data_IF_823155680900
#
_entry.id   IF_823155680900
#
_cell.length_a   1.000
_cell.length_b   1.000
_cell.length_c   1.000
_cell.angle_alpha   90.00
_cell.angle_beta   90.00
_cell.angle_gamma   90.00
#
_symmetry.space_group_name_H-M   'P 1'
#
loop_
_entity.id
_entity.type
_entity.pdbx_description
1 polymer ?
#
# COMPACT_ATOMS: atom_id res chain seq x y z
N UNK A 1 -2.36 12.43 -3.65
CA UNK A 1 -1.54 11.45 -2.91
C UNK A 1 -0.04 11.02 -3.20
N UNK A 2 0.86 10.75 -4.78
CA UNK A 2 1.54 10.56 -4.98
C UNK A 2 2.54 11.61 -4.80
N UNK A 3 2.07 12.80 -5.20
CA UNK A 3 3.38 14.18 -4.35
C UNK A 3 3.45 14.26 -3.44
N UNK A 4 2.50 13.58 -2.32
CA UNK A 4 3.17 13.76 -0.46
C UNK A 4 4.23 12.56 -0.79
N UNK A 5 3.85 10.97 -1.00
CA UNK A 5 4.71 9.83 -0.96
C UNK A 5 6.07 10.39 -1.91
N UNK A 6 6.34 11.13 -2.48
CA UNK A 6 7.54 11.26 -3.29
C UNK A 6 8.60 12.53 -2.15
N UNK A 7 8.02 12.54 -1.52
CA UNK A 7 8.86 13.50 -0.19
C UNK A 7 9.37 12.55 0.40
N UNK A 8 9.43 10.85 0.54
CA UNK A 8 10.15 10.05 0.70
C UNK A 8 10.35 9.03 0.45
N UNK A 9 11.60 9.88 -1.29
CA UNK A 9 12.13 9.01 -2.37
C UNK A 9 13.65 9.10 -2.06
N UNK A 10 13.79 9.73 -0.89
CA UNK A 10 15.60 9.91 -0.50
C UNK A 10 15.76 8.60 0.49
N UNK A 11 14.36 8.03 1.33
CA UNK A 11 14.81 7.11 1.91
C UNK A 11 14.11 5.54 1.30
N UNK A 12 13.18 5.71 -0.14
CA UNK A 12 12.36 5.05 0.20
C UNK A 12 12.76 5.00 -1.79
N UNK A 13 12.60 3.90 -2.33
CA UNK A 13 12.25 3.11 -3.21
C UNK A 13 10.83 3.43 -3.84
N UNK A 14 10.20 4.13 -4.37
CA UNK A 14 8.87 4.06 -4.76
C UNK A 14 8.44 3.59 -6.14
N UNK A 15 7.18 2.44 -5.81
CA UNK A 15 6.88 1.89 -6.87
C UNK A 15 5.46 1.31 -6.89
N UNK A 16 4.62 2.64 -7.87
CA UNK A 16 3.13 2.86 -7.79
C UNK A 16 2.71 2.94 -9.07
N UNK A 17 1.57 1.51 -9.47
CA UNK A 17 0.84 1.62 -10.56
C UNK A 17 0.33 3.13 -11.11
N UNK A 18 0.47 3.25 -12.53
CA UNK A 18 -0.34 4.63 -13.22
C UNK A 18 -1.36 3.62 -14.17
N UNK A 19 -2.56 3.89 -13.37
CA UNK A 19 -4.27 3.86 -14.15
C UNK A 19 -4.32 2.67 -14.90
N UNK A 20 -3.41 1.73 -14.87
CA UNK A 20 -4.18 0.66 -15.80
C UNK A 20 -4.61 -0.33 -14.86
N UNK A 21 -5.88 -0.58 -14.16
CA UNK A 21 -6.06 -1.95 -13.17
C UNK A 21 -5.83 -2.92 -13.89
N UNK A 22 -5.00 -3.65 -13.39
CA UNK A 22 -4.94 -5.39 -13.63
C UNK A 22 -3.45 -5.68 -12.61
N UNK A 23 -3.11 -5.70 -11.86
CA UNK A 23 -2.25 -6.21 -10.90
C UNK A 23 -1.09 -5.74 -9.90
N UNK A 24 -1.15 -4.93 -9.69
CA UNK A 24 0.19 -4.10 -8.78
C UNK A 24 -0.66 -3.69 -7.39
N UNK A 25 0.01 -2.82 -6.48
CA UNK A 25 -0.64 -2.51 -5.85
C UNK A 25 -0.48 -0.36 -6.20
N UNK A 26 -1.57 0.21 -5.19
CA UNK A 26 -1.21 1.72 -5.61
C UNK A 26 -0.15 1.94 -5.68
N UNK A 27 0.77 1.85 -4.38
CA UNK A 27 1.87 2.02 -4.47
C UNK A 27 2.69 1.36 -3.00
N UNK A 28 3.95 0.85 -3.79
CA UNK A 28 4.94 0.08 -2.58
C UNK A 28 6.17 1.03 -2.61
N UNK A 29 6.11 1.32 -0.90
CA UNK A 29 7.48 1.34 -0.42
C UNK A 29 8.81 0.59 0.05
N UNK A 30 9.85 0.62 -0.77
CA UNK A 30 10.79 -0.46 -0.55
C UNK A 30 12.08 0.44 -0.03
N UNK A 31 12.47 0.49 1.54
CA UNK A 31 13.09 1.28 2.17
C UNK A 31 14.79 0.86 1.59
N UNK A 32 15.38 1.99 1.17
CA UNK A 32 16.60 1.62 1.04
C UNK A 32 17.75 1.45 2.03
N UNK A 33 18.82 0.63 1.63
CA UNK A 33 19.82 -0.48 2.59
C UNK A 33 20.44 1.22 3.42
N UNK A 34 20.06 1.03 4.70
CA UNK A 34 21.32 1.59 5.83
C UNK A 34 20.20 3.24 6.44
N UNK A 35 18.90 3.32 5.71
CA UNK A 35 17.56 4.10 5.72
C UNK A 35 16.60 3.53 7.18
N UNK A 36 15.96 2.71 6.56
CA UNK A 36 14.28 2.06 7.33
C UNK A 36 14.77 0.75 7.11
N UNK A 37 13.93 -0.10 7.87
CA UNK A 37 13.36 -2.04 7.84
C UNK A 37 12.27 -2.31 7.17
N UNK A 38 11.43 -1.35 7.37
CA UNK A 38 10.16 -1.99 7.44
C UNK A 38 9.59 -0.92 5.47
N UNK A 39 9.11 -2.50 4.50
CA UNK A 39 8.76 -2.13 3.45
C UNK A 39 6.87 -1.63 3.93
N UNK A 40 5.64 -0.83 2.92
CA UNK A 40 4.81 -0.34 3.05
C UNK A 40 4.03 -0.84 1.85
N UNK A 41 3.26 -1.74 2.08
CA UNK A 41 2.34 -1.57 1.11
C UNK A 41 1.13 -1.32 1.16
N UNK A 42 0.98 -0.06 0.12
CA UNK A 42 -0.59 1.09 0.45
C UNK A 42 -1.81 0.41 -0.93
N UNK A 43 -2.65 0.36 -0.52
CA UNK A 43 -3.93 0.17 -1.50
C UNK A 43 -4.97 0.97 -1.27
N UNK A 44 -5.76 2.14 -2.13
CA UNK A 44 -6.86 2.46 -2.06
C UNK A 44 -8.35 2.18 -2.51
N UNK A 45 -8.90 2.33 -2.31
CA UNK A 45 -10.37 2.19 -2.59
C UNK A 45 -11.19 3.02 -2.40
N UNK A 46 -12.46 3.53 -3.79
CA UNK A 46 -12.81 4.45 -3.12
C UNK A 46 -14.82 3.45 -3.03
N UNK A 47 -15.29 3.80 -2.38
CA UNK A 47 -16.75 3.35 -2.34
C UNK A 47 -17.77 4.52 -2.54
N UNK A 48 -19.28 4.40 -2.65
CA UNK A 48 -20.43 5.16 -2.79
C UNK A 48 -20.94 5.58 -1.54
N UNK A 49 -20.87 4.37 -0.61
CA UNK A 49 -21.48 4.78 0.60
C UNK A 49 -20.58 4.81 1.96
N UNK A 50 -20.72 5.43 3.28
CA UNK A 50 -20.07 5.63 4.38
C UNK A 50 -20.14 3.86 4.58
N UNK A 51 -21.32 3.21 4.79
CA UNK A 51 -21.74 2.01 5.47
C UNK A 51 -20.53 0.68 4.74
N UNK A 52 -19.93 1.41 3.28
CA UNK A 52 -19.44 0.38 2.54
C UNK A 52 -17.86 0.46 3.67
N UNK A 53 -17.70 1.56 4.15
CA UNK A 53 -16.05 1.84 4.26
C UNK A 53 -15.32 0.84 4.59
N UNK A 54 -15.95 0.35 6.12
CA UNK A 54 -15.12 -1.18 6.56
C UNK A 54 -14.61 -2.56 5.89
N UNK A 55 -15.73 -2.60 5.01
CA UNK A 55 -16.07 -3.86 4.30
C UNK A 55 -15.43 -3.69 2.92
N UNK A 56 -14.98 -2.25 2.33
CA UNK A 56 -14.00 -2.32 1.56
C UNK A 56 -12.47 -1.78 1.42
N UNK A 57 -12.29 -1.55 2.70
CA UNK A 57 -11.19 -1.25 3.68
C UNK A 57 -10.42 -3.14 3.58
N UNK A 58 -11.01 -3.72 4.29
CA UNK A 58 -10.65 -5.56 4.13
C UNK A 58 -10.57 -6.20 2.89
N UNK A 59 -11.73 -5.41 2.03
CA UNK A 59 -11.49 -6.14 0.66
C UNK A 59 -10.15 -5.90 0.14
N UNK A 60 -9.96 -4.52 0.53
CA UNK A 60 -8.52 -4.15 -0.46
C UNK A 60 -7.00 -4.63 0.42
N UNK A 61 -7.28 -5.09 1.38
CA UNK A 61 -6.27 -5.39 2.62
C UNK A 61 -6.07 -6.88 2.18
N UNK A 62 -7.35 -7.98 1.69
CA UNK A 62 -7.15 -9.46 1.03
C UNK A 62 -6.52 -9.06 0.00
N UNK A 63 -6.92 -8.09 -0.90
CA UNK A 63 -6.27 -8.24 -2.50
C UNK A 63 -4.88 -8.08 -2.28
N UNK A 64 -4.35 -7.33 -1.31
CA UNK A 64 -3.02 -7.31 -1.14
C UNK A 64 -2.10 -8.65 -0.81
N UNK A 65 -2.95 -9.66 -0.06
CA UNK A 65 -2.70 -10.91 0.31
C UNK A 65 -2.51 -11.48 -1.22
N UNK A 66 -3.90 -11.28 -1.43
CA UNK A 66 -3.70 -12.13 -3.17
C UNK A 66 -2.45 -11.90 -4.28
N UNK A 67 -2.68 -10.65 -4.40
CA UNK A 67 -1.40 -10.65 -5.46
C UNK A 67 0.07 -10.84 -4.80
N UNK A 68 0.46 -11.31 -3.85
CA UNK A 68 1.59 -12.02 -3.41
C UNK A 68 2.84 -10.74 -3.66
N UNK A 69 2.48 -9.38 -3.58
CA UNK A 69 3.61 -8.34 -3.75
C UNK A 69 4.75 -8.77 -2.36
N UNK A 70 4.61 -9.47 -1.67
CA UNK A 70 5.50 -9.92 -0.65
C UNK A 70 6.92 -10.29 -1.41
N UNK A 71 6.79 -11.01 -2.63
CA UNK A 71 8.00 -11.80 -3.19
C UNK A 71 8.90 -10.61 -3.77
N UNK A 72 8.55 -9.81 -4.39
CA UNK A 72 9.42 -8.40 -4.76
C UNK A 72 10.00 -8.24 -3.76
N UNK A 73 9.32 -7.85 -2.73
CA UNK A 73 9.85 -6.93 -1.07
C UNK A 73 10.77 -8.10 -0.73
N UNK A 74 10.73 -8.86 -0.81
CA UNK A 74 11.67 -10.33 -0.54
C UNK A 74 13.07 -10.54 -0.74
N UNK A 75 13.38 -9.90 -2.22
CA UNK A 75 14.56 -9.71 -2.98
C UNK A 75 15.48 -8.72 -2.18
N UNK A 76 14.74 -8.04 -1.20
CA UNK A 76 15.80 -7.30 -0.58
C UNK A 76 16.12 -7.16 1.01
N UNK A 77 17.26 -7.91 1.07
CA UNK A 77 17.22 -8.18 2.08
C UNK A 77 17.55 -7.72 3.72
N UNK A 78 17.76 -6.56 3.84
CA UNK A 78 17.52 -5.60 4.67
C UNK A 78 15.76 -5.39 4.91
N UNK A 79 14.89 -5.57 4.38
CA UNK A 79 13.78 -5.39 4.97
C UNK A 79 13.48 -6.47 6.03
N UNK A 80 12.97 -5.89 6.82
CA UNK A 80 12.72 -6.93 7.65
C UNK A 80 11.20 -7.04 8.27
N UNK A 81 9.85 -6.38 7.89
CA UNK A 81 9.22 -6.23 8.16
C UNK A 81 8.33 -5.53 6.65
N UNK A 82 7.06 -6.26 6.53
CA UNK A 82 6.30 -5.71 4.81
C UNK A 82 5.01 -5.08 5.99
N UNK A 83 4.67 -3.83 5.86
CA UNK A 83 3.13 -3.82 6.40
C UNK A 83 2.73 -2.97 5.35
N UNK A 84 1.46 -3.82 5.48
CA UNK A 84 0.35 -3.61 4.72
C UNK A 84 -1.31 -3.10 4.90
N UNK A 85 -1.42 -2.09 4.27
CA UNK A 85 -2.29 -0.80 4.41
C UNK A 85 -3.19 -1.11 3.27
N UNK A 86 -4.63 -0.96 3.68
CA UNK A 86 -5.53 -0.97 2.78
C UNK A 86 -6.25 0.36 3.21
N UNK A 87 -7.19 1.50 2.43
CA UNK A 87 -7.85 2.44 3.00
C UNK A 87 -8.53 3.04 1.87
N UNK A 88 -9.93 2.83 2.49
CA UNK A 88 -11.12 3.15 1.68
C UNK A 88 -11.55 4.44 1.76
N UNK A 89 -12.22 5.20 0.69
CA UNK A 89 -12.99 6.51 0.79
C UNK A 89 -14.14 6.43 0.30
N UNK A 90 -14.88 7.72 1.27
CA UNK A 90 -16.10 7.75 0.80
C UNK A 90 -16.23 9.47 1.16
N UNK A 91 -16.12 10.39 -0.04
CA UNK A 91 -15.78 11.71 -0.46
C UNK A 91 -14.60 11.81 0.71
N UNK A 92 -15.01 12.55 2.21
CA UNK A 92 -14.02 13.03 3.07
C UNK A 92 -13.56 11.67 4.22
N UNK A 93 -14.92 10.67 4.51
CA UNK A 93 -14.44 9.89 5.33
C UNK A 93 -13.70 8.87 4.42
N UNK A 94 -12.80 8.13 5.50
CA UNK A 94 -11.85 7.35 5.38
C UNK A 94 -11.52 6.05 6.28
N UNK A 95 -12.11 4.95 6.14
CA UNK A 95 -11.78 3.60 7.18
C UNK A 95 -10.44 2.75 6.13
N UNK A 96 -9.44 2.24 7.46
CA UNK A 96 -8.34 2.28 7.18
C UNK A 96 -8.40 0.11 7.97
N UNK A 97 -7.96 -0.44 7.30
CA UNK A 97 -7.21 -1.81 7.43
C UNK A 97 -6.07 -2.24 7.20
N UNK A 98 -4.86 -2.51 8.18
CA UNK A 98 -3.64 -2.66 8.40
C UNK A 98 -3.65 -4.08 9.02
N UNK A 99 -2.02 -4.39 8.29
CA UNK A 99 -1.75 -5.98 8.97
C UNK A 99 -0.12 -5.61 9.03
N UNK A 100 0.21 -6.26 10.08
CA UNK A 100 2.13 -5.95 10.41
C UNK A 100 2.58 -7.01 9.72
#
# INVERSE_FOLDING_TARGET
MLGLINTLASDYIIDSERETGSGRADIMLIPRAGKQDNAIIIEYKICKSPEELESVAREGLEQIAKKRYEAKIKEYSHVQKIIKISMAFCGKEVALEYQL
#
